data_IF_639089130211
#
_entry.id   IF_639089130211
#
_cell.length_a   1.000
_cell.length_b   1.000
_cell.length_c   1.000
_cell.angle_alpha   90.00
_cell.angle_beta   90.00
_cell.angle_gamma   90.00
#
_symmetry.space_group_name_H-M   'P 1'
#
loop_
_entity.id
_entity.type
_entity.pdbx_description
1 polymer ?
#
# COMPACT_ATOMS: atom_id res chain seq x y z
N UNK A 1 -16.20 16.82 -35.55
CA UNK A 1 -15.96 15.49 -34.30
C UNK A 1 -15.33 16.08 -33.10
N UNK A 2 -16.68 16.01 -32.35
CA UNK A 2 -17.06 16.74 -30.99
C UNK A 2 -15.62 16.48 -30.18
N UNK A 3 -14.67 17.39 -29.66
CA UNK A 3 -13.78 17.41 -28.38
C UNK A 3 -14.89 17.58 -27.59
N UNK A 4 -14.90 16.49 -26.56
CA UNK A 4 -15.36 16.26 -25.17
C UNK A 4 -15.07 17.04 -24.08
N UNK A 5 -14.57 18.71 -24.39
CA UNK A 5 -13.95 18.61 -23.03
C UNK A 5 -14.98 19.12 -21.62
N UNK A 6 -15.21 18.36 -20.61
CA UNK A 6 -15.48 18.71 -19.49
C UNK A 6 -14.63 18.64 -18.45
N UNK A 7 -14.29 20.03 -17.90
CA UNK A 7 -12.83 19.91 -17.31
C UNK A 7 -13.47 20.75 -15.75
N UNK A 8 -15.23 20.81 -16.15
CA UNK A 8 -15.84 21.37 -14.49
C UNK A 8 -16.18 20.30 -13.21
N UNK A 9 -16.91 19.36 -14.01
CA UNK A 9 -17.47 18.31 -13.54
C UNK A 9 -16.78 17.63 -12.69
N UNK A 10 -15.55 16.81 -13.69
CA UNK A 10 -14.43 16.39 -12.71
C UNK A 10 -13.45 17.07 -11.78
N UNK A 11 -13.21 18.16 -11.58
CA UNK A 11 -12.23 19.23 -10.75
C UNK A 11 -13.31 19.46 -9.71
N UNK A 12 -14.91 19.70 -9.65
CA UNK A 12 -15.80 19.69 -8.71
C UNK A 12 -15.74 18.66 -7.76
N UNK A 13 -15.71 17.34 -8.77
CA UNK A 13 -15.90 16.20 -7.92
C UNK A 13 -14.38 15.65 -7.43
N UNK A 14 -13.55 15.83 -7.90
CA UNK A 14 -12.37 15.57 -7.11
C UNK A 14 -12.09 16.65 -5.80
N UNK A 15 -12.75 18.12 -5.85
CA UNK A 15 -12.50 18.41 -4.51
C UNK A 15 -13.56 17.97 -3.42
N UNK A 16 -14.62 17.45 -3.79
CA UNK A 16 -15.88 16.92 -3.04
C UNK A 16 -14.75 15.77 -2.84
N UNK A 17 -14.19 15.29 -3.44
CA UNK A 17 -13.24 13.63 -2.58
C UNK A 17 -12.34 14.48 -1.87
N UNK A 18 -11.24 15.13 -2.04
CA UNK A 18 -10.78 15.92 -1.05
C UNK A 18 -11.26 16.31 0.39
N UNK A 19 -12.40 16.71 0.14
CA UNK A 19 -13.25 17.14 1.36
C UNK A 19 -13.09 16.00 2.29
N UNK A 20 -13.16 14.84 1.67
CA UNK A 20 -13.66 13.55 2.81
C UNK A 20 -12.11 13.53 2.87
N UNK A 21 -11.18 13.64 3.04
CA UNK A 21 -9.90 13.16 2.95
C UNK A 21 -9.38 14.25 4.88
N UNK A 22 -10.02 15.36 4.79
CA UNK A 22 -9.29 16.16 5.71
C UNK A 22 -9.97 15.26 7.37
N UNK A 23 -11.09 14.58 7.25
CA UNK A 23 -11.26 13.83 8.77
C UNK A 23 -10.64 12.54 8.82
N UNK A 24 -10.27 11.96 7.51
CA UNK A 24 -8.87 10.53 7.29
C UNK A 24 -7.49 11.06 8.06
N UNK A 25 -7.19 12.13 7.60
CA UNK A 25 -6.14 12.42 8.05
C UNK A 25 -5.82 12.78 9.30
N UNK A 26 -6.97 12.84 10.37
CA UNK A 26 -7.06 13.32 11.86
C UNK A 26 -6.91 11.66 12.55
N UNK A 27 -6.97 10.98 11.57
CA UNK A 27 -7.31 9.29 12.02
C UNK A 27 -6.09 8.69 12.09
N UNK A 28 -5.45 9.15 10.59
CA UNK A 28 -4.13 8.50 10.19
C UNK A 28 -2.78 8.85 11.04
N UNK A 29 -3.13 10.51 11.08
CA UNK A 29 -1.75 11.37 11.90
C UNK A 29 -1.36 11.06 13.15
N UNK A 30 -2.13 10.02 13.60
CA UNK A 30 -1.53 9.16 15.34
C UNK A 30 -1.72 7.87 14.78
N UNK A 31 -1.10 7.15 15.62
CA UNK A 31 -0.79 5.60 15.96
C UNK A 31 -1.81 5.35 17.06
N UNK A 32 -3.29 5.33 16.56
CA UNK A 32 -4.43 4.97 17.79
C UNK A 32 -4.95 3.59 17.47
N UNK A 33 -5.90 2.72 18.26
CA UNK A 33 -6.45 1.92 18.77
C UNK A 33 -7.67 1.81 17.94
N UNK A 34 -7.88 2.58 16.87
CA UNK A 34 -9.35 2.30 16.07
C UNK A 34 -8.92 1.07 15.27
N UNK A 35 -10.06 0.49 15.34
CA UNK A 35 -10.11 -0.92 14.04
C UNK A 35 -9.79 -0.37 13.00
N UNK A 36 -8.75 -0.60 12.01
CA UNK A 36 -8.31 0.23 10.78
C UNK A 36 -8.21 -1.16 9.63
N UNK A 37 -8.70 -0.87 8.30
CA UNK A 37 -7.99 -2.06 7.29
C UNK A 37 -7.07 -0.95 6.38
N UNK A 38 -6.37 -1.20 6.13
CA UNK A 38 -5.53 -0.77 5.71
C UNK A 38 -5.03 -1.09 3.90
N UNK A 39 -4.97 -0.66 3.38
CA UNK A 39 -4.57 -1.47 1.74
C UNK A 39 -3.44 -0.68 0.96
N UNK A 40 -2.46 -1.61 1.30
CA UNK A 40 -1.16 -0.92 0.96
C UNK A 40 -0.95 -1.63 -0.75
N UNK A 41 -0.66 -0.34 -1.88
CA UNK A 41 -0.66 -1.03 -3.07
C UNK A 41 0.62 0.06 -3.67
N UNK A 42 2.06 -0.31 -3.70
CA UNK A 42 3.33 -0.06 -3.81
C UNK A 42 3.06 0.15 -5.75
N UNK A 43 2.52 1.29 -6.19
CA UNK A 43 2.53 1.42 -7.15
C UNK A 43 3.21 2.52 -7.69
N UNK A 44 4.63 1.98 -8.49
CA UNK A 44 5.04 3.07 -9.33
C UNK A 44 5.64 3.00 -10.77
N UNK A 45 5.43 4.57 -11.14
CA UNK A 45 6.10 4.95 -12.83
C UNK A 45 7.61 4.90 -12.63
N UNK A 46 8.32 4.25 -12.96
CA UNK A 46 9.76 4.44 -13.21
C UNK A 46 9.89 4.11 -14.96
N UNK A 47 10.39 5.17 -15.19
CA UNK A 47 10.22 5.38 -16.66
C UNK A 47 11.94 4.75 -17.20
N UNK A 48 12.45 4.46 -15.97
CA UNK A 48 14.32 3.99 -16.53
C UNK A 48 13.86 2.45 -15.89
N UNK A 49 13.34 1.63 -15.87
CA UNK A 49 13.09 0.60 -15.13
C UNK A 49 13.01 -0.22 -16.14
N UNK A 50 13.78 -1.16 -17.11
CA UNK A 50 13.43 -2.03 -18.07
C UNK A 50 13.25 -3.73 -17.93
N UNK A 51 13.14 -3.68 -16.53
CA UNK A 51 12.85 -5.08 -16.35
C UNK A 51 11.96 -5.70 -15.13
N UNK A 52 11.19 -6.60 -15.20
CA UNK A 52 10.15 -7.00 -14.05
C UNK A 52 11.01 -7.42 -12.30
N UNK A 53 12.24 -7.99 -12.59
CA UNK A 53 13.29 -8.38 -11.33
C UNK A 53 13.82 -7.02 -10.71
N UNK A 54 13.56 -5.73 -11.51
CA UNK A 54 13.92 -4.25 -10.71
C UNK A 54 12.73 -3.73 -10.31
N UNK A 55 11.63 -3.87 -10.65
CA UNK A 55 10.54 -3.42 -10.38
C UNK A 55 10.05 -4.39 -8.85
N UNK A 56 9.85 -5.24 -8.46
CA UNK A 56 9.85 -6.58 -7.59
C UNK A 56 11.20 -5.93 -6.78
N UNK A 57 12.14 -5.79 -6.62
CA UNK A 57 13.01 -5.25 -5.95
C UNK A 57 12.94 -3.95 -5.36
N UNK A 58 12.06 -2.96 -5.87
CA UNK A 58 11.80 -1.59 -5.72
C UNK A 58 10.41 -2.31 -4.91
N UNK A 59 9.48 -2.99 -4.99
CA UNK A 59 8.44 -3.06 -4.25
C UNK A 59 8.71 -3.40 -2.61
N UNK A 60 9.70 -4.20 -2.91
CA UNK A 60 10.09 -5.14 -2.06
C UNK A 60 11.11 -4.04 -0.60
N UNK A 61 11.44 -2.99 -0.87
CA UNK A 61 12.07 -1.96 -0.31
C UNK A 61 10.63 -1.14 -0.14
N UNK A 62 9.47 -1.55 -0.02
CA UNK A 62 8.59 -0.79 0.68
C UNK A 62 7.95 -1.29 1.76
N UNK A 63 8.54 -2.89 1.88
CA UNK A 63 7.86 -3.62 3.31
C UNK A 63 7.83 -2.74 4.19
N UNK A 64 8.98 -1.60 4.36
CA UNK A 64 8.98 -0.84 5.65
C UNK A 64 7.18 -0.39 5.59
N UNK A 65 6.54 -0.17 5.12
CA UNK A 65 5.00 -0.14 5.40
C UNK A 65 4.41 -0.92 6.13
N UNK A 66 5.01 -2.17 6.78
CA UNK A 66 4.62 -3.24 7.84
C UNK A 66 4.81 -2.45 8.93
N UNK A 67 5.62 -1.52 8.92
CA UNK A 67 5.86 -0.77 10.06
C UNK A 67 4.38 0.14 10.64
N UNK A 68 3.26 0.12 9.96
CA UNK A 68 1.59 0.11 9.93
C UNK A 68 1.44 -1.12 10.77
N UNK A 69 1.42 -2.39 10.76
CA UNK A 69 1.25 -3.24 12.02
C UNK A 69 1.70 -2.81 13.25
N UNK A 70 2.81 -2.18 13.73
CA UNK A 70 2.54 -1.67 15.21
C UNK A 70 1.29 -1.04 15.57
N UNK A 71 0.42 -0.73 14.96
CA UNK A 71 -1.34 -0.27 15.17
C UNK A 71 -1.76 -2.01 15.78
N UNK A 72 -2.58 -2.04 16.70
CA UNK A 72 -2.52 -3.41 17.46
C UNK A 72 -3.87 -3.66 16.61
N UNK A 73 -4.57 -2.86 16.39
CA UNK A 73 -6.33 -2.94 15.54
C UNK A 73 -6.00 -2.82 13.95
N UNK A 74 -4.88 -2.67 13.37
CA UNK A 74 -4.65 -2.40 12.20
C UNK A 74 -4.79 -3.87 11.24
N UNK A 75 -5.32 -4.25 10.04
CA UNK A 75 -5.85 -4.87 9.59
C UNK A 75 -4.49 -4.47 8.23
N UNK A 76 -3.89 -5.30 7.66
CA UNK A 76 -2.99 -4.85 6.65
C UNK A 76 -3.04 -5.67 5.44
N UNK A 77 -3.56 -5.48 4.22
CA UNK A 77 -3.65 -5.88 3.20
C UNK A 77 -2.75 -5.08 2.23
N UNK A 78 -1.74 -5.91 1.71
CA UNK A 78 -0.28 -5.70 0.84
C UNK A 78 0.01 -6.53 -0.66
N UNK A 79 -0.63 -5.42 -1.42
CA UNK A 79 -0.59 -6.11 -3.02
C UNK A 79 0.88 -6.00 -3.44
N UNK A 80 1.35 -6.90 -4.09
CA UNK A 80 2.36 -6.98 -4.63
C UNK A 80 2.31 -7.21 -6.28
N UNK A 81 3.04 -6.79 -6.59
CA UNK A 81 3.29 -7.21 -8.62
C UNK A 81 3.64 -8.83 -8.31
N UNK A 82 4.88 -9.43 -7.38
CA UNK A 82 4.74 -11.11 -7.50
C UNK A 82 4.99 -11.30 -6.05
N UNK A 83 4.45 -12.22 -5.53
CA UNK A 83 4.70 -13.04 -4.73
C UNK A 83 5.91 -12.89 -3.82
N UNK A 84 5.66 -12.13 -2.68
CA UNK A 84 6.93 -12.05 -2.08
C UNK A 84 7.36 -13.33 -1.16
N UNK A 85 8.60 -13.95 -1.32
CA UNK A 85 8.65 -15.33 -0.04
C UNK A 85 8.11 -14.84 0.98
N UNK A 86 7.88 -16.07 1.61
CA UNK A 86 7.56 -16.02 3.18
C UNK A 86 8.77 -15.79 4.36
N UNK A 87 9.78 -15.86 4.29
CA UNK A 87 10.85 -15.79 4.68
C UNK A 87 11.17 -14.21 5.26
N UNK A 88 11.10 -13.30 3.41
CA UNK A 88 11.34 -11.90 3.94
C UNK A 88 10.11 -11.58 4.37
N UNK A 89 9.27 -11.79 4.64
CA UNK A 89 7.73 -11.55 5.11
C UNK A 89 8.31 -11.93 6.94
N UNK A 90 8.76 -12.68 7.06
CA UNK A 90 9.06 -12.87 8.53
C UNK A 90 10.36 -12.13 9.20
N UNK A 91 11.37 -12.15 8.32
CA UNK A 91 12.42 -11.13 8.53
C UNK A 91 11.77 -9.81 9.01
N UNK A 92 10.90 -8.73 8.23
CA UNK A 92 10.55 -7.62 8.35
C UNK A 92 9.58 -7.45 9.43
N UNK A 93 8.61 -8.87 9.88
CA UNK A 93 7.86 -8.85 10.87
C UNK A 93 8.50 -8.80 11.99
N UNK A 94 10.02 -9.48 12.52
CA UNK A 94 10.90 -9.89 13.48
C UNK A 94 11.21 -8.34 13.76
N UNK A 95 11.42 -7.43 13.01
CA UNK A 95 12.02 -6.47 12.97
C UNK A 95 10.74 -5.52 13.79
N UNK A 96 9.88 -5.28 13.86
CA UNK A 96 8.95 -4.71 14.50
C UNK A 96 8.92 -4.78 15.51
N UNK A 97 9.37 -3.13 15.98
CA UNK A 97 9.45 -2.98 17.62
C UNK A 97 8.82 -2.88 18.29
N UNK A 98 8.20 -3.84 19.43
CA UNK A 98 7.26 -4.02 20.29
C UNK A 98 5.73 -4.82 19.69
N UNK A 99 6.26 -5.44 18.75
CA UNK A 99 5.26 -5.94 17.90
C UNK A 99 5.68 -7.59 18.13
N UNK A 100 4.70 -8.72 18.50
CA UNK A 100 4.69 -9.74 18.88
C UNK A 100 4.79 -10.30 17.05
N UNK A 101 5.12 -11.10 16.43
CA UNK A 101 5.50 -11.23 15.04
C UNK A 101 4.37 -12.39 14.75
N UNK A 102 3.92 -12.97 14.88
CA UNK A 102 2.96 -13.90 15.05
C UNK A 102 1.51 -12.95 15.31
N UNK A 103 1.19 -12.27 15.96
CA UNK A 103 0.40 -11.42 15.78
C UNK A 103 0.30 -10.53 14.54
N UNK A 104 1.39 -9.92 14.52
CA UNK A 104 1.15 -8.86 13.17
C UNK A 104 0.98 -10.00 11.89
N UNK A 105 1.59 -10.95 11.90
CA UNK A 105 1.61 -12.17 10.62
C UNK A 105 0.05 -12.49 10.53
N UNK A 106 -1.16 -12.25 11.64
CA UNK A 106 -2.84 -12.80 11.74
C UNK A 106 -3.17 -11.71 11.09
N UNK A 107 -2.95 -10.87 11.07
CA UNK A 107 -3.15 -9.87 10.40
C UNK A 107 -2.54 -8.85 8.86
N UNK A 108 -1.66 -9.24 8.56
CA UNK A 108 -0.97 -9.49 7.51
C UNK A 108 -1.52 -10.29 6.41
N UNK A 109 -2.68 -9.75 5.18
CA UNK A 109 -2.79 -10.54 4.04
C UNK A 109 -2.01 -9.93 2.97
N UNK A 110 -1.49 -10.62 2.59
CA UNK A 110 -0.51 -11.06 1.13
C UNK A 110 -1.35 -11.26 -0.24
N UNK A 111 -1.79 -10.26 -1.49
CA UNK A 111 -2.10 -10.35 -2.63
C UNK A 111 -1.33 -10.01 -3.64
N UNK A 112 -1.32 -10.75 -4.45
CA UNK A 112 -0.24 -10.69 -6.20
C UNK A 112 -1.18 -11.07 -7.21
N UNK A 113 -1.15 -10.50 -8.36
CA UNK A 113 -1.60 -10.41 -9.43
C UNK A 113 -0.49 -11.75 -10.38
N UNK A 114 0.55 -11.51 -9.66
CA UNK A 114 1.45 -12.60 -10.54
C UNK A 114 1.77 -12.29 -11.81
N UNK A 115 1.54 -10.90 -11.80
CA UNK A 115 2.27 -9.72 -12.73
C UNK A 115 3.55 -9.30 -12.58
N UNK A 116 4.81 -10.00 -13.66
CA UNK A 116 6.07 -9.42 -14.12
C UNK A 116 6.16 -8.77 -14.81
N UNK A 117 5.12 -7.74 -15.67
CA UNK A 117 5.38 -6.60 -16.33
C UNK A 117 6.11 -5.52 -15.80
N UNK A 118 6.39 -5.00 -16.73
CA UNK A 118 6.96 -3.41 -16.23
C UNK A 118 5.87 -2.25 -16.04
N UNK A 119 4.45 -2.05 -15.97
CA UNK A 119 3.36 -2.22 -15.76
C UNK A 119 2.96 -1.64 -14.35
N UNK A 120 2.69 -0.42 -14.19
CA UNK A 120 2.51 -0.19 -12.88
C UNK A 120 1.32 -0.81 -12.62
N UNK A 121 1.17 -1.44 -11.06
CA UNK A 121 -0.19 -1.98 -10.48
C UNK A 121 -1.36 -0.77 -10.68
#
# INVERSE_FOLDING_TARGET
MSERNVPGDSQTEFDELQKKLVPLWKSIERFNQDPQTIVVVPSMSIDAIGSGAVMQAYEERFLFLLLLLRQPRARLIYVTSQTILPSIIDYYLDLLPGVIPSHARQRLFLLSPMDGSVRPL
#
